data_IF_318727600617
#
_entry.id   IF_318727600617
#
_cell.length_a   1.000
_cell.length_b   1.000
_cell.length_c   1.000
_cell.angle_alpha   90.00
_cell.angle_beta   90.00
_cell.angle_gamma   90.00
#
_symmetry.space_group_name_H-M   'P 1'
#
loop_
_entity.id
_entity.type
_entity.pdbx_description
1 polymer ?
#
# COMPACT_ATOMS: atom_id res chain seq x y z
N UNK A 1 4.80 8.52 19.28
CA UNK A 1 4.04 9.02 17.97
C UNK A 1 2.36 8.56 17.83
N UNK A 2 1.74 9.41 17.19
CA UNK A 2 0.37 9.10 16.86
C UNK A 2 0.46 8.51 15.52
N UNK A 3 0.08 7.09 15.22
CA UNK A 3 0.12 6.24 14.35
C UNK A 3 -1.20 6.33 13.55
N UNK A 4 -0.98 6.33 12.47
CA UNK A 4 -2.77 5.68 11.87
C UNK A 4 -2.44 4.71 10.78
N UNK A 5 -3.25 3.64 10.29
CA UNK A 5 -3.66 2.59 9.35
C UNK A 5 -4.55 3.20 8.28
N UNK A 6 -4.57 3.67 7.07
CA UNK A 6 -5.75 4.14 6.66
C UNK A 6 -6.06 2.76 5.30
N UNK A 7 -7.40 2.69 5.38
CA UNK A 7 -7.72 1.65 4.25
C UNK A 7 -9.19 1.90 4.11
N UNK A 8 -9.06 1.90 2.47
CA UNK A 8 -9.89 2.56 1.65
C UNK A 8 -10.63 1.16 1.27
N UNK A 9 -12.09 1.56 0.84
CA UNK A 9 -12.74 0.32 0.17
C UNK A 9 -14.16 0.71 -0.18
N UNK A 10 -14.84 0.03 -1.11
CA UNK A 10 -16.04 0.73 -1.93
C UNK A 10 -17.30 -0.45 -1.39
N UNK A 11 -18.09 -0.58 -1.37
CA UNK A 11 -19.60 -0.81 -1.34
C UNK A 11 -19.55 -2.23 -2.13
N UNK A 12 -18.91 -1.98 -3.34
CA UNK A 12 -18.70 -3.83 -4.21
C UNK A 12 -17.77 -4.20 -4.02
N UNK A 13 -16.88 -4.23 -2.75
CA UNK A 13 -16.00 -5.18 -2.04
C UNK A 13 -16.43 -6.03 -1.35
N UNK A 14 -16.02 -7.70 -1.49
CA UNK A 14 -15.81 -8.62 -0.83
C UNK A 14 -15.90 -8.40 1.09
N UNK A 15 -17.04 -7.56 1.56
CA UNK A 15 -17.26 -7.08 2.65
C UNK A 15 -15.68 -8.12 3.88
N UNK A 16 -15.69 -9.55 3.47
CA UNK A 16 -15.19 -10.70 4.21
C UNK A 16 -13.10 -9.76 4.38
N UNK A 17 -13.20 -9.13 3.29
CA UNK A 17 -11.70 -8.87 2.88
C UNK A 17 -11.72 -7.74 4.42
N UNK A 18 -12.40 -6.78 4.75
CA UNK A 18 -12.24 -6.02 5.65
C UNK A 18 -11.80 -6.55 7.29
N UNK A 19 -13.37 -7.40 6.97
CA UNK A 19 -12.87 -8.72 8.26
C UNK A 19 -11.66 -8.74 8.32
N UNK A 20 -10.88 -10.02 7.42
CA UNK A 20 -9.87 -10.53 7.49
C UNK A 20 -8.69 -9.66 7.92
N UNK A 21 -8.46 -8.54 7.23
CA UNK A 21 -7.89 -7.22 7.38
C UNK A 21 -7.66 -6.85 8.77
N UNK A 22 -8.98 -6.89 8.85
CA UNK A 22 -9.06 -6.40 10.75
C UNK A 22 -8.17 -7.37 11.78
N UNK A 23 -9.04 -8.76 11.30
CA UNK A 23 -8.43 -9.68 12.00
C UNK A 23 -6.80 -9.67 12.49
N UNK A 24 -6.30 -9.66 10.96
CA UNK A 24 -4.55 -9.58 11.09
C UNK A 24 -4.00 -8.59 11.82
N UNK A 25 -4.74 -7.25 11.71
CA UNK A 25 -4.19 -5.84 12.20
C UNK A 25 -4.30 -5.78 13.78
N UNK A 26 -5.39 -6.60 14.10
CA UNK A 26 -6.01 -6.83 15.57
C UNK A 26 -4.84 -7.55 16.46
N UNK A 27 -4.11 -8.48 15.72
CA UNK A 27 -2.82 -9.50 16.28
C UNK A 27 -1.96 -8.85 16.41
N UNK A 28 -1.47 -7.73 15.05
CA UNK A 28 0.23 -7.28 15.07
C UNK A 28 0.02 -6.14 15.16
N UNK A 29 -1.02 -5.53 15.66
CA UNK A 29 -1.50 -3.58 15.46
C UNK A 29 -1.40 -3.50 17.12
N UNK A 30 -0.08 -2.77 17.57
CA UNK A 30 -0.38 -2.53 19.15
C UNK A 30 -0.29 -1.28 19.14
N UNK A 31 0.23 -0.13 18.56
CA UNK A 31 0.33 1.21 18.75
C UNK A 31 -0.26 2.45 17.59
N UNK A 32 -1.16 1.49 16.76
CA UNK A 32 -1.63 2.17 15.21
C UNK A 32 -3.04 2.31 15.84
N UNK A 33 -3.70 3.51 15.38
CA UNK A 33 -5.15 4.01 15.09
C UNK A 33 -5.64 2.98 14.03
N UNK A 34 -6.34 2.39 14.05
CA UNK A 34 -7.39 1.77 12.00
C UNK A 34 -8.72 2.74 11.50
N UNK A 35 -8.10 3.20 10.69
CA UNK A 35 -9.57 4.04 10.27
C UNK A 35 -10.09 3.51 8.77
N UNK A 36 -10.80 2.72 8.89
CA UNK A 36 -11.65 2.16 7.65
C UNK A 36 -12.48 2.96 6.82
N UNK A 37 -12.01 3.96 5.73
CA UNK A 37 -12.78 4.54 5.01
C UNK A 37 -13.25 3.97 3.98
N UNK A 38 -14.59 4.39 4.21
CA UNK A 38 -16.20 3.92 2.80
C UNK A 38 -15.53 4.34 2.03
N UNK A 39 -15.22 4.61 0.67
CA UNK A 39 -15.73 5.42 -0.53
C UNK A 39 -17.18 4.60 -1.60
N UNK A 40 -18.21 5.87 -0.85
CA UNK A 40 -19.64 5.64 -1.46
C UNK A 40 -19.58 5.77 -2.99
N UNK A 41 -20.21 4.68 -3.56
CA UNK A 41 -20.17 4.70 -5.38
C UNK A 41 -21.28 5.74 -5.55
N UNK A 42 -21.27 6.53 -6.28
CA UNK A 42 -22.98 7.44 -7.28
C UNK A 42 -22.21 8.79 -7.14
N UNK A 43 -22.83 9.84 -8.15
CA UNK A 43 -22.44 11.32 -8.34
C UNK A 43 -21.83 11.74 -7.47
N UNK A 44 -21.11 11.39 -6.31
CA UNK A 44 -20.24 12.03 -5.58
C UNK A 44 -19.11 10.48 -5.36
N UNK A 45 -19.21 9.96 -6.56
CA UNK A 45 -17.70 8.77 -6.74
C UNK A 45 -16.33 9.83 -6.46
N UNK A 46 -15.62 9.17 -5.16
CA UNK A 46 -14.78 9.58 -4.63
C UNK A 46 -13.69 8.43 -5.64
N UNK A 47 -13.26 8.82 -6.53
CA UNK A 47 -12.07 7.90 -7.31
C UNK A 47 -10.76 7.57 -6.42
N UNK A 48 -10.22 6.71 -6.46
CA UNK A 48 -8.90 6.07 -5.69
C UNK A 48 -8.19 6.95 -4.86
N UNK A 49 -7.57 7.65 -5.76
CA UNK A 49 -6.85 8.82 -5.16
C UNK A 49 -7.20 9.94 -4.40
N UNK A 50 -8.47 10.50 -4.71
CA UNK A 50 -9.45 11.41 -4.22
C UNK A 50 -9.68 10.80 -2.64
N UNK A 51 -9.69 9.35 -2.14
CA UNK A 51 -10.04 8.84 -1.59
C UNK A 51 -8.42 8.71 -0.12
N UNK A 52 -7.67 8.83 -1.01
CA UNK A 52 -5.85 9.02 -0.38
C UNK A 52 -6.02 10.19 -0.32
N UNK A 53 -5.96 11.44 -0.84
CA UNK A 53 -5.84 12.60 -1.03
C UNK A 53 -6.84 13.26 0.58
N UNK A 54 -8.02 13.05 0.42
CA UNK A 54 -9.03 12.81 1.75
C UNK A 54 -8.30 12.44 2.90
N UNK A 55 -8.29 11.29 3.28
CA UNK A 55 -7.82 10.61 4.19
C UNK A 55 -6.57 10.63 4.90
N UNK A 56 -5.87 10.74 4.31
CA UNK A 56 -4.33 11.05 4.57
C UNK A 56 -4.05 12.82 4.82
N UNK A 57 -5.06 13.33 4.51
CA UNK A 57 -4.65 14.59 4.34
C UNK A 57 -5.85 14.81 6.14
N UNK A 58 -6.62 14.37 6.26
CA UNK A 58 -7.82 14.40 7.64
C UNK A 58 -7.01 13.68 8.61
N UNK A 59 -6.42 12.59 8.63
CA UNK A 59 -5.58 12.03 9.69
C UNK A 59 -4.41 13.15 10.05
N UNK A 60 -3.47 14.05 9.11
CA UNK A 60 -2.48 14.39 9.34
C UNK A 60 -2.82 15.62 10.17
N UNK A 61 -4.23 16.54 9.23
CA UNK A 61 -5.24 17.32 10.57
C UNK A 61 -6.13 17.14 11.94
N UNK A 62 -5.89 15.49 12.22
CA UNK A 62 -6.09 15.30 13.31
C UNK A 62 -4.87 14.99 14.09
N UNK A 63 -3.86 15.55 13.61
CA UNK A 63 -2.09 15.37 14.46
C UNK A 63 -1.84 13.75 14.79
N UNK A 64 -1.79 13.00 13.72
CA UNK A 64 -1.66 12.19 13.65
C UNK A 64 0.45 12.35 13.16
N UNK A 65 0.98 11.59 13.62
CA UNK A 65 2.57 11.50 13.27
C UNK A 65 3.18 11.07 11.80
N UNK A 66 2.40 9.66 12.08
CA UNK A 66 2.55 9.18 10.37
C UNK A 66 0.99 8.33 10.21
N UNK A 67 1.57 7.98 8.50
CA UNK A 67 0.31 7.51 7.99
C UNK A 67 0.67 6.27 7.22
N UNK A 68 0.01 4.83 7.29
CA UNK A 68 0.27 3.83 6.75
C UNK A 68 -0.84 3.60 5.88
N UNK A 69 -0.75 3.64 4.47
CA UNK A 69 -2.01 3.64 3.62
C UNK A 69 -1.70 1.73 3.03
N UNK A 70 -2.86 1.35 3.65
CA UNK A 70 -2.78 -0.52 3.55
C UNK A 70 -4.13 -0.31 2.58
N UNK A 71 -4.32 -0.98 1.49
CA UNK A 71 -5.15 -1.98 0.53
C UNK A 71 -5.75 -2.50 0.88
N UNK A 72 -7.28 -3.18 1.02
CA UNK A 72 -8.15 -3.65 1.54
C UNK A 72 -7.54 -5.13 2.04
N UNK A 73 -7.37 -5.39 0.46
CA UNK A 73 -6.29 -6.65 0.59
C UNK A 73 -4.83 -6.82 0.58
N UNK A 74 -4.29 -6.29 1.28
CA UNK A 74 -2.82 -6.27 1.91
C UNK A 74 -3.16 -6.26 3.53
N UNK A 75 -2.08 -6.90 3.84
CA UNK A 75 -1.81 -7.25 5.02
C UNK A 75 -0.13 -7.22 5.95
N UNK A 76 -0.07 -6.92 7.20
CA UNK A 76 1.16 -7.65 7.53
C UNK A 76 1.59 -9.17 7.19
N UNK A 77 2.53 -9.35 7.61
CA UNK A 77 2.97 -11.11 8.05
C UNK A 77 3.40 -11.60 9.21
N UNK A 78 3.49 -10.25 10.12
CA UNK A 78 4.37 -10.24 11.25
C UNK A 78 3.84 -8.82 11.88
N UNK A 79 4.16 -8.83 13.61
CA UNK A 79 3.74 -7.69 13.93
C UNK A 79 5.30 -6.97 13.97
N UNK A 80 6.52 -7.33 13.42
CA UNK A 80 7.91 -6.53 13.21
C UNK A 80 7.63 -5.53 11.84
N UNK A 81 6.76 -6.05 10.82
CA UNK A 81 6.36 -5.24 9.42
C UNK A 81 5.76 -4.47 10.32
N UNK A 82 4.78 -4.30 10.71
CA UNK A 82 4.03 -2.83 11.26
C UNK A 82 5.28 -1.82 12.30
N UNK A 83 5.38 -1.90 12.91
CA UNK A 83 6.67 -1.33 13.90
C UNK A 83 7.54 -1.03 12.81
N UNK A 84 8.19 -1.61 12.05
CA UNK A 84 9.33 -1.16 11.31
C UNK A 84 8.60 -0.24 10.20
N UNK A 85 8.09 -0.59 9.63
CA UNK A 85 7.38 0.57 8.46
C UNK A 85 7.19 1.84 9.10
N UNK A 86 6.71 1.78 10.41
CA UNK A 86 6.60 3.11 11.19
C UNK A 86 7.64 3.59 11.73
N UNK A 87 8.76 2.49 12.00
CA UNK A 87 10.15 3.90 12.49
C UNK A 87 10.73 4.33 11.36
N UNK A 88 10.62 3.89 9.95
CA UNK A 88 10.99 4.44 8.83
C UNK A 88 10.59 5.29 8.82
N UNK A 89 9.42 5.22 8.52
CA UNK A 89 8.73 6.90 8.22
C UNK A 89 8.56 7.55 8.94
N UNK A 90 8.82 7.59 10.75
CA UNK A 90 8.81 8.13 11.71
C UNK A 90 10.67 8.71 10.85
N UNK A 91 11.56 8.42 10.86
CA UNK A 91 12.72 8.79 10.37
C UNK A 91 13.12 9.28 9.15
N UNK A 92 11.81 9.76 8.64
CA UNK A 92 12.06 10.59 7.18
C UNK A 92 11.77 9.84 6.30
N UNK A 93 11.42 8.49 6.39
CA UNK A 93 11.53 7.37 5.08
C UNK A 93 10.22 7.11 4.29
N UNK A 94 10.07 7.55 3.46
CA UNK A 94 9.41 7.16 2.47
C UNK A 94 9.44 5.42 2.27
N UNK A 95 8.09 4.61 2.93
CA UNK A 95 8.54 3.33 2.63
C UNK A 95 6.90 2.38 2.08
N UNK A 96 7.27 1.66 1.38
CA UNK A 96 5.96 0.62 1.23
C UNK A 96 6.62 -0.11 -0.01
N UNK A 97 5.41 -0.98 -0.36
CA UNK A 97 5.40 -1.92 -1.74
C UNK A 97 5.90 -1.68 -2.81
N UNK A 98 6.99 -2.24 -3.59
CA UNK A 98 7.44 -1.94 -5.39
C UNK A 98 6.29 -1.96 -6.27
N UNK A 99 5.98 -1.05 -6.68
CA UNK A 99 5.00 -1.12 -8.17
C UNK A 99 6.14 -0.52 -9.45
N UNK A 100 5.18 -1.01 -10.67
CA UNK A 100 5.90 -0.03 -11.74
C UNK A 100 4.77 0.25 -12.93
N UNK A 101 4.62 1.18 -13.14
CA UNK A 101 3.10 1.76 -14.19
C UNK A 101 3.80 1.33 -15.43
N UNK A 102 3.68 0.13 -16.11
CA UNK A 102 3.82 -0.96 -17.12
C UNK A 102 3.21 -1.05 -18.14
N UNK A 103 1.83 -0.19 -17.64
CA UNK A 103 0.47 0.06 -18.81
C UNK A 103 1.26 2.18 -19.66
N UNK A 104 2.18 2.14 -18.68
CA UNK A 104 3.00 3.83 -19.10
C UNK A 104 3.89 3.47 -20.36
N UNK A 105 3.88 4.25 -21.11
CA UNK A 105 5.22 3.47 -22.35
C UNK A 105 6.40 4.28 -21.94
N UNK A 106 7.25 3.20 -21.89
CA UNK A 106 8.66 3.53 -21.89
C UNK A 106 8.65 3.92 -19.84
N UNK A 107 7.85 3.67 -19.17
CA UNK A 107 8.04 4.00 -17.75
C UNK A 107 8.62 2.55 -17.26
N UNK A 108 10.34 2.87 -16.70
CA UNK A 108 11.04 2.14 -16.49
C UNK A 108 10.92 2.28 -14.52
N UNK A 109 9.93 3.44 -14.17
CA UNK A 109 10.88 3.91 -13.01
C UNK A 109 9.71 2.78 -11.71
N UNK A 110 10.63 2.66 -10.25
CA UNK A 110 9.75 1.96 -9.41
C UNK A 110 9.61 2.67 -8.55
N UNK A 111 8.24 2.60 -8.40
CA UNK A 111 7.96 3.38 -7.28
C UNK A 111 7.06 2.50 -5.62
N UNK A 112 6.69 3.30 -5.00
CA UNK A 112 6.34 2.95 -4.22
C UNK A 112 4.69 2.75 -4.26
N UNK A 113 3.90 1.54 -4.34
CA UNK A 113 2.49 2.02 -4.68
C UNK A 113 1.53 1.65 -3.72
N UNK A 114 0.24 2.28 -3.79
CA UNK A 114 -0.60 2.49 -2.64
C UNK A 114 -0.82 1.37 -1.82
N UNK A 115 -0.71 -0.36 -2.39
CA UNK A 115 -1.49 -1.20 -1.75
C UNK A 115 -0.74 -1.17 -0.15
N UNK A 116 0.87 -0.75 -0.17
CA UNK A 116 1.36 -0.27 1.09
C UNK A 116 2.39 0.29 0.50
N UNK A 117 2.05 1.88 2.03
CA UNK A 117 2.55 3.22 1.35
C UNK A 117 2.43 3.80 2.68
N UNK A 118 3.97 4.39 3.52
CA UNK A 118 3.70 5.07 4.25
C UNK A 118 4.58 5.87 4.25
N UNK A 119 4.00 7.29 4.94
CA UNK A 119 4.68 8.51 5.36
C UNK A 119 4.74 9.29 6.54
N UNK A 120 5.50 9.96 7.22
CA UNK A 120 5.24 10.82 8.35
C UNK A 120 4.44 12.34 7.17
N UNK A 121 3.90 13.01 8.89
CA UNK A 121 3.31 14.13 8.49
C UNK A 121 4.46 15.57 7.85
N UNK A 122 5.98 15.01 8.05
CA UNK A 122 6.51 16.25 7.80
C UNK A 122 7.02 16.08 6.10
N UNK A 123 7.62 14.96 5.84
CA UNK A 123 7.26 14.56 4.40
C UNK A 123 6.00 15.29 3.39
N UNK A 124 4.94 15.16 4.53
CA UNK A 124 3.94 15.39 3.74
C UNK A 124 3.54 16.45 3.40
N UNK A 125 4.29 17.97 4.51
CA UNK A 125 4.31 18.87 4.85
C UNK A 125 5.43 19.94 3.37
N UNK A 126 6.36 19.47 3.45
CA UNK A 126 7.46 19.33 2.97
C UNK A 126 7.41 19.37 1.43
N UNK A 127 6.62 18.24 0.56
CA UNK A 127 6.06 17.97 -0.37
C UNK A 127 4.63 19.02 -1.36
N UNK A 128 4.24 19.81 -0.18
CA UNK A 128 3.43 20.24 -0.10
C UNK A 128 1.95 19.80 0.13
N UNK A 129 1.39 19.18 0.73
CA UNK A 129 0.37 18.33 0.40
C UNK A 129 0.21 18.03 -0.75
N UNK A 130 1.12 17.15 -1.46
CA UNK A 130 0.99 16.95 -3.08
C UNK A 130 -0.49 15.78 -3.08
N UNK A 131 -1.03 15.77 -4.06
CA UNK A 131 -1.83 14.76 -4.27
C UNK A 131 -1.32 13.10 -4.78
N UNK A 132 -1.99 12.31 -4.13
CA UNK A 132 -1.80 10.93 -4.72
C UNK A 132 -2.43 10.91 -6.46
N UNK A 133 -3.04 11.76 -7.09
CA UNK A 133 -3.31 11.65 -8.62
C UNK A 133 -2.53 10.96 -9.35
N UNK A 134 -2.70 10.15 -10.23
CA UNK A 134 -1.90 9.98 -11.54
C UNK A 134 -1.86 10.90 -12.16
N UNK A 135 -0.77 10.51 -13.12
CA UNK A 135 -0.43 11.72 -14.38
C UNK A 135 -1.11 10.25 -15.51
N UNK A 136 -1.59 9.84 -15.82
CA UNK A 136 -1.92 9.02 -17.19
C UNK A 136 -1.04 8.98 -18.05
N UNK A 137 0.24 10.17 -18.54
CA UNK A 137 1.35 10.02 -19.30
C UNK A 137 2.65 9.63 -18.17
N UNK A 138 2.56 9.77 -17.36
CA UNK A 138 3.98 10.04 -16.75
C UNK A 138 4.26 9.23 -15.09
N UNK A 139 2.62 9.04 -14.97
CA UNK A 139 2.90 8.42 -13.17
C UNK A 139 1.68 7.74 -12.90
N UNK A 140 1.69 6.94 -12.05
CA UNK A 140 0.29 6.59 -11.66
C UNK A 140 0.29 6.51 -10.15
N UNK A 141 -0.66 6.23 -9.26
CA UNK A 141 -1.38 6.36 -8.71
C UNK A 141 -0.29 6.46 -7.08
N UNK A 142 0.04 7.46 -6.44
CA UNK A 142 1.22 7.82 -5.54
C UNK A 142 3.11 7.42 -6.36
N UNK A 143 2.87 7.34 -6.71
CA UNK A 143 4.08 7.32 -7.84
C UNK A 143 5.03 9.06 -8.22
N UNK A 144 4.46 9.68 -8.25
CA UNK A 144 4.65 10.94 -7.74
C UNK A 144 5.42 11.74 -6.75
N UNK A 145 5.16 10.89 -5.77
CA UNK A 145 5.86 10.78 -4.09
C UNK A 145 7.53 10.52 -3.90
N UNK A 146 7.70 9.22 -5.15
CA UNK A 146 9.03 8.68 -5.50
C UNK A 146 9.66 9.64 -6.39
N UNK A 147 8.87 10.38 -7.13
CA UNK A 147 9.89 11.18 -7.87
C UNK A 147 10.22 12.38 -7.40
N UNK A 148 9.31 12.75 -6.51
CA UNK A 148 9.40 14.22 -5.83
C UNK A 148 10.77 13.79 -4.52
N UNK A 149 10.54 12.46 -4.22
CA UNK A 149 11.68 11.73 -3.22
C UNK A 149 13.27 12.08 -3.71
N UNK A 150 13.03 11.25 -5.19
CA UNK A 150 14.54 10.73 -5.57
C UNK A 150 15.02 13.05 -6.27
N UNK A 151 14.04 13.68 -6.38
CA UNK A 151 14.27 15.13 -6.88
C UNK A 151 14.94 15.65 -5.58
N UNK A 152 14.58 15.55 -4.23
CA UNK A 152 14.65 16.28 -3.21
C UNK A 152 15.85 15.81 -2.17
N UNK A 153 16.07 14.48 -2.27
CA UNK A 153 16.91 13.33 -2.11
C UNK A 153 16.76 13.07 -0.96
N UNK A 154 15.34 12.94 -0.66
CA UNK A 154 14.45 12.35 0.33
C UNK A 154 14.98 11.23 0.40
N UNK A 155 14.70 9.91 1.45
CA UNK A 155 15.15 8.51 1.65
C UNK A 155 14.07 8.00 1.09
N UNK A 156 14.06 6.68 0.33
CA UNK A 156 12.32 6.27 0.54
C UNK A 156 13.19 4.80 0.39
N UNK A 157 12.28 3.58 0.80
CA UNK A 157 12.81 2.06 1.11
C UNK A 157 11.46 1.34 0.63
N UNK A 158 12.15 0.50 -0.87
CA UNK A 158 11.05 -0.42 -1.34
C UNK A 158 10.97 -1.77 -1.16
N UNK A 159 9.93 -2.53 -0.55
CA UNK A 159 9.70 -3.61 -0.28
C UNK A 159 9.83 -4.43 -1.53
N UNK A 160 10.23 -5.48 -2.08
CA UNK A 160 10.41 -6.10 -2.90
C UNK A 160 9.71 -7.27 -3.24
N UNK A 161 9.34 -7.97 -4.69
CA UNK A 161 8.43 -9.43 -4.49
C UNK A 161 9.30 -10.42 -4.18
N UNK A 162 9.01 -10.74 -3.06
CA UNK A 162 9.48 -12.67 -2.96
C UNK A 162 8.94 -13.73 -3.93
N UNK A 163 7.88 -13.69 -3.47
CA UNK A 163 7.21 -14.65 -4.27
C UNK A 163 5.27 -14.15 -4.75
N UNK A 164 4.91 -14.61 -5.73
CA UNK A 164 3.48 -14.61 -5.98
C UNK A 164 2.67 -16.26 -6.16
N UNK A 165 1.39 -15.58 -6.26
CA UNK A 165 0.85 -16.86 -6.79
C UNK A 165 0.69 -17.09 -8.21
N UNK A 166 1.61 -17.80 -8.95
CA UNK A 166 1.40 -17.49 -10.26
C UNK A 166 -0.20 -18.92 -11.18
N UNK A 167 -1.08 -17.52 -12.13
CA UNK A 167 -2.02 -17.73 -11.97
C UNK A 167 -2.14 -18.22 -14.01
N UNK A 168 -3.58 -18.39 -14.08
CA UNK A 168 -3.33 -18.37 -15.95
C UNK A 168 -3.07 -16.87 -16.41
N UNK A 169 -2.63 -17.14 -17.51
CA UNK A 169 -1.64 -16.19 -18.19
C UNK A 169 -2.39 -14.39 -17.97
N UNK A 170 -1.45 -13.63 -17.99
CA UNK A 170 -2.14 -12.19 -17.95
C UNK A 170 -1.81 -11.93 -16.56
N UNK A 171 -1.70 -12.46 -15.29
CA UNK A 171 -2.04 -12.08 -13.99
C UNK A 171 -0.69 -11.56 -13.28
N UNK A 172 0.62 -11.66 -13.95
CA UNK A 172 1.68 -11.28 -13.31
C UNK A 172 2.45 -10.10 -13.94
N UNK A 173 3.07 -9.16 -13.21
CA UNK A 173 3.28 -7.83 -13.93
C UNK A 173 4.69 -7.82 -13.64
N UNK A 174 5.40 -6.86 -14.68
CA UNK A 174 7.09 -6.52 -14.21
C UNK A 174 7.67 -5.67 -13.99
N UNK A 175 8.13 -5.69 -12.85
CA UNK A 175 9.22 -4.77 -12.27
C UNK A 175 10.02 -3.39 -13.29
N UNK A 176 10.44 -4.55 -14.44
CA UNK A 176 11.11 -3.92 -15.37
C UNK A 176 12.45 -4.61 -15.39
N UNK A 177 13.20 -4.79 -16.48
CA UNK A 177 14.59 -5.34 -16.73
C UNK A 177 15.46 -5.91 -15.24
N UNK A 178 15.35 -6.94 -15.35
CA UNK A 178 16.14 -7.72 -14.19
C UNK A 178 16.31 -7.82 -13.01
N UNK A 179 14.31 -7.54 -12.75
CA UNK A 179 14.36 -7.05 -11.33
C UNK A 179 12.81 -8.05 -11.19
N UNK A 180 12.86 -8.44 -9.97
CA UNK A 180 11.59 -9.36 -10.00
C UNK A 180 10.01 -9.12 -10.54
N UNK A 181 9.30 -10.41 -10.74
CA UNK A 181 7.72 -10.63 -11.15
C UNK A 181 6.60 -10.21 -10.10
N UNK A 182 5.85 -9.61 -10.07
CA UNK A 182 4.86 -9.59 -8.77
C UNK A 182 3.22 -9.84 -9.51
N UNK A 183 2.57 -10.34 -8.86
CA UNK A 183 1.29 -10.88 -9.06
C UNK A 183 0.37 -10.93 -8.66
N UNK A 184 -0.88 -12.06 -8.14
CA UNK A 184 -1.36 -12.46 -7.66
C UNK A 184 -1.53 -13.33 -6.54
N UNK A 185 -1.23 -12.14 -5.27
CA UNK A 185 -0.88 -12.94 -3.79
C UNK A 185 0.36 -13.00 -3.50
N UNK A 186 1.00 -11.38 -4.00
CA UNK A 186 2.66 -11.27 -3.74
C UNK A 186 2.54 -11.12 -2.15
N UNK A 187 3.84 -11.92 -2.14
CA UNK A 187 4.53 -11.92 -0.68
C UNK A 187 5.43 -10.84 -0.84
N UNK A 188 5.87 -9.78 -0.37
CA UNK A 188 7.00 -8.47 -0.30
C UNK A 188 7.48 -8.65 0.76
N UNK A 189 9.06 -8.67 0.90
CA UNK A 189 10.22 -8.39 1.68
C UNK A 189 11.08 -6.97 1.44
N UNK A 190 11.68 -6.85 3.05
CA UNK A 190 12.95 -6.04 3.17
C UNK A 190 13.89 -6.32 2.89
N UNK A 191 14.78 -5.34 2.57
CA UNK A 191 16.12 -5.49 2.01
C UNK A 191 17.01 -7.00 2.91
N UNK A 192 16.32 -7.36 4.21
CA UNK A 192 17.00 -7.79 4.97
C UNK A 192 16.62 -9.44 4.48
N UNK A 193 15.51 -9.51 3.52
CA UNK A 193 14.84 -11.32 3.56
C UNK A 193 13.69 -11.44 3.90
N UNK A 194 13.37 -9.96 5.25
CA UNK A 194 12.10 -10.59 6.20
C UNK A 194 10.89 -10.65 5.45
N UNK A 195 9.82 -11.51 4.95
CA UNK A 195 8.44 -11.13 4.88
C UNK A 195 7.69 -10.01 5.24
N UNK A 196 7.19 -9.42 4.65
CA UNK A 196 6.70 -7.52 5.32
C UNK A 196 5.60 -7.60 5.28
N UNK A 197 4.98 -8.08 4.39
CA UNK A 197 2.96 -7.96 3.23
C UNK A 197 3.42 -8.91 2.46
N UNK A 198 1.94 -9.17 2.32
CA UNK A 198 1.49 -9.88 1.53
C UNK A 198 0.15 -8.94 1.06
N UNK A 199 0.21 -9.19 -0.25
CA UNK A 199 -0.90 -8.28 -1.35
C UNK A 199 -1.11 -8.79 -2.48
N UNK A 200 -2.87 -8.93 -2.69
CA UNK A 200 -3.68 -10.25 -3.03
C UNK A 200 -3.26 -9.65 -4.64
N UNK A 201 -3.91 -8.60 -4.97
CA UNK A 201 -4.26 -7.91 -6.43
C UNK A 201 -5.39 -8.28 -6.64
N UNK A 202 -6.14 -7.61 -7.53
CA UNK A 202 -7.63 -7.71 -7.87
C UNK A 202 -8.50 -8.19 -7.73
N UNK A 203 -8.78 -8.31 -6.11
CA UNK A 203 -9.37 -8.54 -5.18
C UNK A 203 -11.26 -8.31 -5.94
N UNK A 204 -11.03 -7.11 -6.52
CA UNK A 204 -12.58 -7.06 -7.29
C UNK A 204 -12.82 -8.39 -7.85
N UNK A 205 -12.86 -9.08 -8.58
CA UNK A 205 -12.83 -10.08 -9.38
C UNK A 205 -13.47 -11.47 -8.18
N UNK A 206 -13.25 -11.41 -7.58
CA UNK A 206 -13.24 -12.34 -6.06
C UNK A 206 -13.18 -13.92 -6.65
N UNK A 207 -12.75 -14.05 -7.23
CA UNK A 207 -12.08 -15.39 -7.81
C UNK A 207 -10.73 -15.59 -7.48
N UNK A 208 -9.97 -14.76 -6.19
CA UNK A 208 -9.07 -15.04 -6.05
C UNK A 208 -8.93 -14.43 -4.55
N UNK A 209 -9.66 -14.13 -4.14
CA UNK A 209 -10.14 -13.87 -2.45
C UNK A 209 -10.15 -15.12 -1.81
N UNK A 210 -10.01 -16.77 -1.77
CA UNK A 210 -9.56 -17.41 -1.36
C UNK A 210 -8.00 -17.42 -0.82
N UNK A 211 -7.58 -16.95 -1.52
CA UNK A 211 -5.78 -16.95 -1.47
C UNK A 211 -5.59 -15.77 -0.15
N UNK A 212 -6.33 -15.13 -0.67
CA UNK A 212 -6.54 -13.98 1.06
C UNK A 212 -6.94 -13.98 1.76
N UNK A 213 -7.84 -15.09 2.41
CA UNK A 213 -8.40 -16.00 3.44
C UNK A 213 -7.34 -16.58 3.87
N UNK A 214 -6.87 -17.51 3.18
CA UNK A 214 -5.86 -18.49 3.08
C UNK A 214 -4.53 -18.25 4.07
N UNK A 215 -4.59 -17.20 3.53
CA UNK A 215 -3.23 -16.09 3.87
C UNK A 215 -3.53 -15.89 5.52
N UNK A 216 -4.64 -14.78 5.14
CA UNK A 216 -4.96 -14.59 6.80
C UNK A 216 -4.89 -15.38 7.84
N UNK A 217 -5.44 -16.70 7.69
CA UNK A 217 -5.72 -18.02 8.59
C UNK A 217 -4.11 -18.33 8.64
N UNK A 218 -3.27 -18.33 7.63
CA UNK A 218 -2.02 -18.62 8.18
C UNK A 218 -1.60 -17.99 9.01
N UNK A 219 -1.27 -17.12 9.05
CA UNK A 219 -1.11 -16.15 9.92
C UNK A 219 -1.89 -15.45 11.33
N UNK A 220 -2.96 -15.96 10.88
CA UNK A 220 -3.76 -16.01 12.55
C UNK A 220 -3.75 -17.16 13.37
N UNK A 221 -2.91 -18.60 12.78
CA UNK A 221 -2.63 -19.67 13.25
C UNK A 221 -1.11 -19.22 14.31
#
# INVERSE_FOLDING_TARGET
MKRAILTYYNDNIDKNLLTYQQKVLDKFNTTADYHPLLCKQGIDQIIHYQALDYGVGQLFSEQYDSVLILDIDCIPLNSYALEYIFERAEQNVIIGNAQRSGHIENNEHLYIGSSCFCLNRQIYEDFEQMTFAPDHIKADTCEHYTYEAEKRGVEFEIFMPKSYIRQAIGCDWDLGKGRPKYGIGTTFMNSLSVEMFFHLFSSRDRVYNAYFYDKCEQVLS
#
